data_IF_096022795979
#
_entry.id   IF_096022795979
#
_cell.length_a   1.000
_cell.length_b   1.000
_cell.length_c   1.000
_cell.angle_alpha   90.00
_cell.angle_beta   90.00
_cell.angle_gamma   90.00
#
_symmetry.space_group_name_H-M   'P 1'
#
loop_
_entity.id
_entity.type
_entity.pdbx_description
1 polymer ?
#
# COMPACT_ATOMS: atom_id res chain seq x y z
N UNK A 1 16.99 16.91 -11.61
CA UNK A 1 16.26 16.21 -10.30
C UNK A 1 16.24 15.07 -11.48
N UNK A 2 16.40 14.08 -10.79
CA UNK A 2 15.67 12.82 -11.16
C UNK A 2 14.23 12.74 -10.64
N UNK A 3 13.64 12.26 -11.38
CA UNK A 3 12.45 12.33 -10.65
C UNK A 3 12.00 11.05 -9.95
N UNK A 4 12.11 11.35 -8.44
CA UNK A 4 11.72 10.20 -7.51
C UNK A 4 10.96 8.79 -7.78
N UNK A 5 11.09 7.90 -8.23
CA UNK A 5 9.89 6.83 -8.78
C UNK A 5 8.49 6.75 -7.76
N UNK A 6 7.70 6.52 -8.36
CA UNK A 6 6.25 5.74 -8.05
C UNK A 6 6.63 4.75 -7.51
N UNK A 7 6.14 5.03 -5.61
CA UNK A 7 6.58 3.57 -4.54
C UNK A 7 5.53 2.98 -4.50
N UNK A 8 5.06 1.98 -3.82
CA UNK A 8 3.93 1.35 -2.81
C UNK A 8 4.17 1.39 -1.38
N UNK A 9 3.86 2.28 -0.55
CA UNK A 9 4.14 1.90 0.73
C UNK A 9 2.77 1.41 1.21
N UNK A 10 2.88 0.50 2.44
CA UNK A 10 2.20 0.42 3.52
C UNK A 10 1.94 1.13 4.84
N UNK A 11 1.14 1.50 5.13
CA UNK A 11 0.67 2.41 6.04
C UNK A 11 -0.26 1.22 7.29
N UNK A 12 0.11 1.49 8.63
CA UNK A 12 -0.20 0.87 10.12
C UNK A 12 -0.91 1.61 10.42
N UNK A 13 -2.49 1.91 10.37
CA UNK A 13 -3.21 2.36 11.16
C UNK A 13 -4.04 1.75 12.39
N UNK A 14 -4.09 2.30 13.20
CA UNK A 14 -5.56 1.56 14.13
C UNK A 14 -6.35 2.83 14.55
N UNK A 15 -7.63 2.96 14.49
CA UNK A 15 -9.02 3.97 14.11
C UNK A 15 -9.93 3.78 13.47
N UNK A 16 -10.63 4.75 13.06
CA UNK A 16 -11.84 5.07 11.95
C UNK A 16 -12.18 6.51 11.92
N UNK A 17 -12.76 6.35 10.88
CA UNK A 17 -13.62 7.24 10.16
C UNK A 17 -15.05 7.59 10.48
N UNK A 18 -15.83 7.89 9.58
CA UNK A 18 -16.99 8.14 9.67
C UNK A 18 -18.13 7.31 9.51
N UNK A 19 -17.79 6.06 8.85
CA UNK A 19 -18.25 4.81 8.65
C UNK A 19 -18.07 4.10 9.28
N UNK A 20 -16.94 4.13 10.21
CA UNK A 20 -16.37 2.84 10.86
C UNK A 20 -14.99 2.34 10.82
N UNK A 21 -14.83 1.45 11.56
CA UNK A 21 -13.31 0.91 11.39
C UNK A 21 -12.11 0.98 10.32
N UNK A 22 -11.57 1.40 10.16
CA UNK A 22 -10.67 1.76 8.98
C UNK A 22 -9.75 0.40 9.11
N UNK A 23 -9.00 -0.47 7.80
CA UNK A 23 -8.20 -1.16 7.90
C UNK A 23 -6.80 -1.23 8.63
N UNK A 24 -6.29 -2.05 9.60
CA UNK A 24 -4.65 -1.63 9.94
C UNK A 24 -3.96 -1.32 9.29
N UNK A 25 -4.20 -2.25 7.84
CA UNK A 25 -2.58 -2.46 7.08
C UNK A 25 -3.63 -1.60 5.46
N UNK A 26 -2.90 -0.57 4.97
CA UNK A 26 -3.52 -0.12 3.92
C UNK A 26 -2.24 0.45 3.15
N UNK A 27 -2.26 -0.02 1.58
CA UNK A 27 -1.18 -0.24 0.36
C UNK A 27 -1.52 1.27 -0.21
N UNK A 28 -0.58 2.09 -0.54
CA UNK A 28 -0.83 3.70 -0.40
C UNK A 28 0.42 3.50 -2.02
N UNK A 29 -0.25 4.67 -3.23
CA UNK A 29 0.86 4.63 -4.14
C UNK A 29 1.33 6.22 -3.41
N UNK A 30 2.92 6.52 -3.31
CA UNK A 30 3.71 7.74 -3.85
C UNK A 30 5.05 7.49 -3.66
N UNK A 31 5.33 9.29 -4.25
CA UNK A 31 6.45 9.03 -4.31
C UNK A 31 7.63 9.04 -3.11
N UNK A 32 7.20 9.19 -2.14
CA UNK A 32 7.77 9.28 -0.42
C UNK A 32 7.23 9.00 0.76
N UNK A 33 7.38 7.86 1.54
CA UNK A 33 6.30 7.60 3.03
C UNK A 33 6.17 8.92 3.69
N UNK A 34 6.69 9.84 3.70
CA UNK A 34 5.53 11.37 3.91
C UNK A 34 4.50 11.72 3.00
N UNK A 35 4.97 11.24 1.61
CA UNK A 35 3.30 11.54 0.65
C UNK A 35 2.45 10.26 0.80
N UNK A 36 2.99 9.04 1.13
CA UNK A 36 1.64 8.14 1.47
C UNK A 36 1.18 8.34 2.96
N UNK A 37 1.74 9.07 3.96
CA UNK A 37 0.55 9.38 4.82
C UNK A 37 -0.08 10.58 4.39
N UNK A 38 -0.04 11.33 3.67
CA UNK A 38 -0.79 12.72 3.17
C UNK A 38 -1.92 11.67 2.38
N UNK A 39 -1.67 10.62 1.04
CA UNK A 39 -2.81 10.16 0.23
C UNK A 39 -3.36 9.46 1.46
N UNK A 40 -2.82 8.82 2.40
CA UNK A 40 -3.68 7.95 3.01
C UNK A 40 -4.76 8.80 3.82
N UNK A 41 -4.46 9.73 4.57
CA UNK A 41 -5.46 10.97 4.97
C UNK A 41 -6.66 11.43 4.42
N UNK A 42 -6.05 12.07 2.81
CA UNK A 42 -6.84 12.46 1.98
C UNK A 42 -7.90 11.60 1.35
N UNK A 43 -7.34 10.36 1.34
CA UNK A 43 -8.19 9.09 0.65
C UNK A 43 -9.15 8.93 1.73
N UNK A 44 -9.06 8.40 3.37
CA UNK A 44 -9.54 7.70 3.77
C UNK A 44 -10.31 8.59 5.10
N UNK A 45 -9.73 9.78 5.50
CA UNK A 45 -10.54 11.25 6.31
C UNK A 45 -10.66 10.69 7.70
N UNK A 46 -9.59 9.86 8.40
CA UNK A 46 -9.99 8.90 9.61
C UNK A 46 -10.24 10.20 10.42
N UNK A 47 -11.08 10.00 11.38
CA UNK A 47 -11.62 10.74 12.58
C UNK A 47 -11.07 10.71 13.95
N UNK A 48 -10.51 9.57 13.91
CA UNK A 48 -9.50 9.51 15.17
C UNK A 48 -8.63 7.99 14.96
N UNK A 49 -8.17 8.04 15.48
CA UNK A 49 -6.58 6.97 15.63
C UNK A 49 -4.95 7.54 15.50
N UNK A 50 -4.36 6.66 15.10
CA UNK A 50 -2.84 6.59 15.20
C UNK A 50 -1.92 5.92 14.58
N UNK A 51 -0.92 6.52 13.80
CA UNK A 51 -0.10 5.29 12.85
C UNK A 51 0.70 4.93 13.85
N UNK A 52 1.06 3.56 13.37
CA UNK A 52 1.44 2.40 14.02
C UNK A 52 3.18 2.74 13.46
N UNK A 53 3.45 3.62 13.72
CA UNK A 53 5.12 3.83 12.88
C UNK A 53 5.38 4.46 11.62
N UNK A 54 6.27 4.52 10.87
CA UNK A 54 6.46 4.85 9.75
C UNK A 54 5.75 4.42 8.75
N UNK A 55 5.38 4.62 7.58
CA UNK A 55 5.22 4.02 6.20
C UNK A 55 6.37 2.80 5.81
N UNK A 56 6.27 1.58 5.82
CA UNK A 56 6.83 0.81 4.95
C UNK A 56 6.49 0.74 3.64
N UNK A 57 8.51 0.49 2.73
CA UNK A 57 8.14 0.56 1.35
C UNK A 57 8.18 -0.79 1.07
N UNK A 58 7.00 -1.11 0.26
CA UNK A 58 7.18 -2.57 -0.32
C UNK A 58 7.17 -2.93 -1.83
N UNK A 59 7.19 -1.90 -2.29
CA UNK A 59 7.36 -1.71 -3.46
C UNK A 59 8.23 -3.16 -4.75
N UNK A 60 9.05 -3.38 -3.66
CA UNK A 60 9.96 -5.10 -4.31
C UNK A 60 8.87 -6.12 -3.85
N UNK A 61 8.50 -6.04 -2.60
CA UNK A 61 7.38 -7.33 -2.15
C UNK A 61 6.15 -7.19 -3.14
N UNK A 62 5.46 -6.22 -3.57
CA UNK A 62 4.19 -5.93 -4.33
C UNK A 62 4.62 -6.62 -5.90
N UNK A 63 5.97 -6.29 -6.00
CA UNK A 63 6.86 -6.46 -8.01
C UNK A 63 6.66 -8.12 -8.04
N UNK A 64 7.08 -8.74 -6.61
CA UNK A 64 7.57 -10.09 -6.80
C UNK A 64 6.19 -10.95 -6.53
N UNK A 65 5.29 -10.58 -5.81
CA UNK A 65 3.67 -10.61 -5.91
C UNK A 65 3.01 -11.28 -7.13
N UNK A 66 3.07 -9.73 -7.99
CA UNK A 66 2.84 -9.92 -9.43
C UNK A 66 3.88 -10.75 -10.35
N UNK A 67 4.90 -10.60 -10.30
CA UNK A 67 5.39 -11.77 -11.05
C UNK A 67 5.46 -12.76 -10.38
N UNK A 68 5.50 -13.62 -9.20
CA UNK A 68 4.93 -15.23 -9.05
C UNK A 68 3.29 -15.50 -9.55
N UNK A 69 2.38 -14.76 -8.98
CA UNK A 69 1.02 -14.64 -9.94
C UNK A 69 0.94 -14.84 -11.18
N UNK A 70 2.01 -14.55 -12.08
CA UNK A 70 2.06 -14.32 -13.73
C UNK A 70 2.12 -15.70 -14.09
N UNK A 71 3.34 -15.98 -13.04
CA UNK A 71 4.25 -17.40 -13.66
C UNK A 71 3.23 -18.68 -13.23
N UNK A 72 2.40 -18.38 -12.39
CA UNK A 72 1.21 -19.19 -11.68
C UNK A 72 0.26 -19.35 -12.72
N UNK A 73 -0.06 -18.28 -13.01
CA UNK A 73 -1.35 -18.37 -14.34
C UNK A 73 -0.98 -19.01 -15.71
N UNK A 74 0.56 -18.37 -16.20
CA UNK A 74 0.84 -19.25 -17.62
C UNK A 74 1.80 -20.86 -17.50
N UNK A 75 1.84 -21.35 -16.43
CA UNK A 75 2.02 -22.69 -15.89
C UNK A 75 0.77 -23.32 -16.15
N UNK A 76 -0.51 -22.48 -15.64
CA UNK A 76 -1.73 -23.15 -15.35
C UNK A 76 -2.23 -23.50 -17.10
N UNK A 77 -2.18 -22.02 -17.51
CA UNK A 77 -2.61 -22.25 -19.05
C UNK A 77 -1.74 -23.91 -19.68
N UNK A 78 -0.78 -23.80 -19.68
CA UNK A 78 0.18 -25.28 -20.28
C UNK A 78 -0.28 -26.47 -19.49
N UNK A 79 -1.14 -26.83 -18.54
CA UNK A 79 -1.74 -27.82 -18.32
C UNK A 79 -2.65 -28.07 -18.33
N UNK A 80 -3.45 -27.42 -19.46
CA UNK A 80 -4.94 -27.75 -19.79
C UNK A 80 -4.89 -27.93 -21.54
#
# INVERSE_FOLDING_TARGET
MQAQAMRVYQIAFSGRDAQGVLPMFTRVKAMTGKGAVRAFVERYKPVSGWFLGDPEDITDKVNKEADDTDRQHAEMKKAG
#
